data_IF_962811358579
#
_entry.id   IF_962811358579
#
_cell.length_a   1.000
_cell.length_b   1.000
_cell.length_c   1.000
_cell.angle_alpha   90.00
_cell.angle_beta   90.00
_cell.angle_gamma   90.00
#
_symmetry.space_group_name_H-M   'P 1'
#
loop_
_entity.id
_entity.type
_entity.pdbx_description
1 polymer ?
#
# COMPACT_ATOMS: atom_id res chain seq x y z
N UNK A 1 -31.98 -0.56 6.42
CA UNK A 1 -31.44 -2.34 6.85
C UNK A 1 -32.65 -3.26 6.94
N UNK A 2 -33.95 -3.20 7.12
CA UNK A 2 -34.44 -4.30 7.20
C UNK A 2 -35.11 -4.56 5.27
N UNK A 3 -35.23 -4.04 4.27
CA UNK A 3 -35.92 -4.24 3.03
C UNK A 3 -34.58 -4.98 2.27
N UNK A 4 -33.44 -4.74 2.83
CA UNK A 4 -32.07 -5.67 2.11
C UNK A 4 -32.17 -7.18 3.08
N UNK A 5 -32.24 -7.29 4.70
CA UNK A 5 -32.65 -8.35 5.17
C UNK A 5 -33.71 -9.16 4.56
N UNK A 6 -34.27 -8.50 4.10
CA UNK A 6 -35.73 -9.42 3.30
C UNK A 6 -35.52 -9.93 2.27
N UNK A 7 -34.75 -9.33 1.65
CA UNK A 7 -34.31 -9.55 0.20
C UNK A 7 -33.26 -10.57 -0.03
N UNK A 8 -32.48 -10.42 1.00
CA UNK A 8 -31.42 -11.63 1.11
C UNK A 8 -31.71 -12.80 2.19
N UNK A 9 -32.94 -12.95 3.04
CA UNK A 9 -33.44 -14.17 3.31
C UNK A 9 -33.68 -15.29 2.34
N UNK A 10 -33.82 -14.81 1.27
CA UNK A 10 -34.11 -16.06 0.43
C UNK A 10 -32.88 -16.52 -0.33
N UNK A 11 -31.55 -16.50 -0.13
CA UNK A 11 -30.57 -16.53 -0.79
C UNK A 11 -29.51 -17.72 -0.03
N UNK A 12 -30.01 -18.74 -0.89
CA UNK A 12 -29.57 -20.00 0.32
C UNK A 12 -27.85 -20.21 0.39
N UNK A 13 -27.71 -19.58 1.80
CA UNK A 13 -26.21 -19.71 2.46
C UNK A 13 -25.22 -20.94 2.61
N UNK A 14 -24.50 -20.91 2.18
CA UNK A 14 -23.23 -22.21 1.95
C UNK A 14 -22.66 -22.12 3.54
N UNK A 15 -22.12 -21.73 4.01
CA UNK A 15 -21.40 -21.28 5.33
C UNK A 15 -20.24 -22.81 5.59
N UNK A 16 -19.52 -21.81 4.12
CA UNK A 16 -18.13 -22.51 4.51
C UNK A 16 -16.93 -21.81 4.95
N UNK A 17 -16.28 -21.90 6.16
CA UNK A 17 -15.14 -22.29 7.09
C UNK A 17 -14.25 -21.28 5.86
N UNK A 18 -13.55 -19.70 5.85
CA UNK A 18 -12.72 -19.14 5.41
C UNK A 18 -11.35 -19.87 5.72
N UNK A 19 -10.53 -19.98 4.73
CA UNK A 19 -9.42 -20.49 5.32
C UNK A 19 -8.49 -19.27 5.67
N UNK A 20 -8.03 -19.23 6.56
CA UNK A 20 -7.08 -18.08 7.27
C UNK A 20 -6.02 -17.97 6.19
N UNK A 21 -6.20 -16.21 6.16
CA UNK A 21 -5.18 -16.15 4.84
C UNK A 21 -3.44 -16.50 5.27
N UNK A 22 -2.83 -16.88 4.26
CA UNK A 22 -1.68 -17.65 4.65
C UNK A 22 -0.35 -16.16 3.65
N UNK A 23 0.50 -16.04 4.53
CA UNK A 23 1.50 -15.37 3.86
C UNK A 23 2.19 -16.02 2.47
N UNK A 24 2.38 -15.29 1.56
CA UNK A 24 2.78 -15.35 0.25
C UNK A 24 4.10 -15.53 0.59
N UNK A 25 4.68 -17.23 0.50
CA UNK A 25 6.47 -16.86 0.42
C UNK A 25 7.28 -16.45 -0.69
N UNK A 26 7.96 -16.01 -0.47
CA UNK A 26 9.16 -15.45 -0.66
C UNK A 26 9.20 -15.88 -2.34
N UNK A 27 9.40 -15.32 -3.34
CA UNK A 27 9.11 -16.11 -4.85
C UNK A 27 10.76 -15.31 -5.53
N UNK A 28 11.21 -16.08 -6.00
CA UNK A 28 12.64 -15.49 -7.43
C UNK A 28 11.60 -14.33 -8.00
N UNK A 29 12.70 -13.16 -7.79
CA UNK A 29 12.36 -12.09 -8.67
C UNK A 29 11.62 -12.57 -10.43
N UNK A 30 10.46 -12.01 -10.64
CA UNK A 30 9.66 -12.22 -12.08
C UNK A 30 9.44 -10.38 -12.98
N UNK A 31 10.07 -10.16 -13.79
CA UNK A 31 9.47 -9.68 -14.60
C UNK A 31 8.60 -9.76 -15.46
N UNK A 32 7.28 -8.91 -15.75
CA UNK A 32 6.58 -8.94 -16.92
C UNK A 32 6.56 -7.44 -17.29
N UNK A 33 6.68 -7.43 -18.47
CA UNK A 33 5.94 -6.41 -19.32
C UNK A 33 5.39 -6.56 -20.14
N UNK A 34 4.12 -5.69 -20.01
CA UNK A 34 3.25 -5.81 -21.63
C UNK A 34 3.42 -4.06 -21.69
N UNK A 35 3.42 -4.24 -23.76
CA UNK A 35 2.92 -2.40 -24.29
C UNK A 35 1.86 -2.84 -24.56
N UNK A 36 1.29 -1.09 -24.00
CA UNK A 36 -0.11 -1.28 -24.71
C UNK A 36 0.25 0.27 -25.76
N UNK A 37 0.05 -0.32 -26.90
CA UNK A 37 0.08 0.97 -27.69
C UNK A 37 -1.14 2.05 -27.44
N UNK A 38 -0.27 3.65 -27.48
CA UNK A 38 -1.27 5.32 -27.44
C UNK A 38 -1.15 5.30 -26.01
N UNK A 39 -0.63 4.20 -25.46
CA UNK A 39 -0.62 4.94 -23.60
C UNK A 39 1.21 6.36 -23.26
N UNK A 40 0.52 7.13 -22.75
CA UNK A 40 1.83 8.27 -22.78
C UNK A 40 2.38 8.17 -21.64
N UNK A 41 2.47 7.05 -20.70
CA UNK A 41 2.43 6.57 -19.07
C UNK A 41 2.81 5.40 -19.21
N UNK A 42 3.94 4.87 -18.31
CA UNK A 42 4.26 4.11 -18.05
C UNK A 42 3.65 3.39 -16.88
N UNK A 43 3.46 2.49 -16.23
CA UNK A 43 3.14 1.70 -14.75
C UNK A 43 4.02 0.94 -14.71
N UNK A 44 4.71 1.37 -13.37
CA UNK A 44 5.47 0.35 -12.41
C UNK A 44 5.27 0.26 -11.59
N UNK A 45 5.03 -1.28 -11.51
CA UNK A 45 3.97 -1.71 -10.21
C UNK A 45 4.85 -3.13 -9.45
N UNK A 46 5.37 -2.54 -8.58
CA UNK A 46 6.53 -3.88 -7.70
C UNK A 46 5.82 -3.99 -6.52
N UNK A 47 5.87 -5.73 -6.23
CA UNK A 47 5.08 -6.50 -5.70
C UNK A 47 6.56 -6.94 -4.41
N UNK A 48 5.97 -7.13 -3.39
CA UNK A 48 6.76 -7.64 -2.09
C UNK A 48 6.13 -8.47 -1.11
N UNK A 49 6.76 -9.73 -0.84
CA UNK A 49 6.18 -10.23 0.68
C UNK A 49 6.48 -9.55 1.63
N UNK A 50 5.66 -9.35 2.74
CA UNK A 50 6.03 -9.16 4.16
C UNK A 50 6.65 -9.75 5.29
N UNK A 51 6.56 -11.12 4.42
CA UNK A 51 6.72 -12.45 5.25
C UNK A 51 5.84 -12.64 6.31
N UNK A 52 4.71 -11.70 6.44
CA UNK A 52 3.62 -12.11 7.47
C UNK A 52 2.14 -11.99 7.22
N UNK A 53 1.59 -13.11 7.06
CA UNK A 53 0.21 -12.27 6.28
C UNK A 53 -0.90 -12.41 8.21
N UNK A 54 -1.68 -10.91 8.10
CA UNK A 54 -1.91 -10.64 9.53
C UNK A 54 -1.42 -11.11 10.49
N UNK A 55 -0.42 -10.11 10.59
CA UNK A 55 0.62 -9.74 11.49
C UNK A 55 -0.03 -9.35 12.91
N UNK A 56 0.22 -9.48 14.14
CA UNK A 56 -0.40 -8.95 15.08
C UNK A 56 -0.29 -7.40 15.48
N UNK A 57 -0.57 -6.80 16.41
CA UNK A 57 -0.98 -5.03 16.34
C UNK A 57 0.31 -4.39 16.41
N UNK A 58 1.66 -4.72 17.22
CA UNK A 58 2.43 -3.79 16.82
C UNK A 58 3.50 -3.94 15.65
N UNK A 59 3.23 -5.20 14.98
CA UNK A 59 3.50 -5.64 14.06
C UNK A 59 3.01 -4.21 12.40
N UNK A 60 1.72 -4.56 12.77
CA UNK A 60 0.99 -3.72 11.89
C UNK A 60 0.57 -2.17 12.03
N UNK A 61 1.23 -1.91 13.38
CA UNK A 61 1.60 -0.88 13.48
C UNK A 61 3.02 -0.03 12.64
N UNK A 62 3.87 -1.15 12.99
CA UNK A 62 5.14 -0.47 12.04
C UNK A 62 5.54 -0.82 11.21
N UNK A 63 4.47 -1.86 9.99
CA UNK A 63 3.88 -2.00 9.14
C UNK A 63 3.44 -0.63 8.54
N UNK A 64 2.36 0.09 9.65
CA UNK A 64 2.22 1.11 8.37
C UNK A 64 2.57 2.10 9.01
N UNK A 65 3.51 2.51 9.69
CA UNK A 65 4.40 3.74 9.96
C UNK A 65 5.33 3.40 8.73
N UNK A 66 6.14 1.86 8.35
CA UNK A 66 7.37 1.94 7.51
C UNK A 66 6.47 2.59 6.00
N UNK A 67 5.04 2.40 5.81
CA UNK A 67 4.94 2.11 4.47
C UNK A 67 4.06 3.72 4.32
N UNK A 68 3.69 4.91 5.36
CA UNK A 68 3.75 6.05 5.52
C UNK A 68 5.27 6.59 5.14
N UNK A 69 5.72 6.08 5.47
CA UNK A 69 7.51 7.00 5.84
C UNK A 69 7.96 6.64 4.37
N UNK A 70 7.88 5.56 3.68
CA UNK A 70 8.22 4.98 1.84
C UNK A 70 7.58 5.79 1.06
N UNK A 71 6.07 6.08 0.98
CA UNK A 71 5.44 5.80 0.14
C UNK A 71 4.33 6.78 0.32
N UNK A 72 3.48 6.67 1.50
CA UNK A 72 2.01 6.95 1.96
C UNK A 72 1.67 8.40 1.79
N UNK A 73 2.48 9.18 1.56
CA UNK A 73 2.20 10.82 1.91
C UNK A 73 2.99 11.44 0.81
N UNK A 74 3.31 13.00 0.65
CA UNK A 74 3.60 13.64 -0.14
C UNK A 74 4.75 14.35 0.55
N UNK A 75 5.62 14.00 2.16
CA UNK A 75 6.21 13.47 2.53
C UNK A 75 7.20 12.74 2.86
N UNK A 76 6.44 11.51 1.97
CA UNK A 76 7.60 10.12 1.98
C UNK A 76 8.64 10.46 1.40
N UNK A 77 9.65 9.10 1.23
CA UNK A 77 10.93 8.91 0.75
C UNK A 77 10.62 9.08 -0.75
N UNK A 78 9.84 8.32 -1.29
CA UNK A 78 9.50 7.80 -2.66
C UNK A 78 8.93 9.23 -3.40
N UNK A 79 7.98 10.09 -2.46
CA UNK A 79 7.69 10.81 -3.04
C UNK A 79 8.66 12.21 -3.20
N UNK A 80 9.43 12.65 -2.13
CA UNK A 80 10.34 13.54 -2.15
C UNK A 80 11.90 13.09 -3.16
N UNK A 81 12.13 11.86 -3.30
CA UNK A 81 13.32 11.53 -3.59
C UNK A 81 13.02 10.91 -5.10
N UNK A 82 12.06 10.63 -5.45
CA UNK A 82 11.85 9.80 -6.52
C UNK A 82 12.01 10.40 -7.53
N UNK A 83 9.92 10.97 -7.19
CA UNK A 83 9.75 12.23 -7.66
C UNK A 83 10.11 13.59 -8.17
N UNK A 84 10.14 13.97 -6.67
CA UNK A 84 10.68 15.64 -6.83
C UNK A 84 11.70 16.25 -7.26
N UNK A 85 12.77 15.30 -6.62
CA UNK A 85 14.30 15.33 -6.78
C UNK A 85 14.74 14.92 -7.98
N UNK A 86 14.45 13.69 -8.83
CA UNK A 86 15.16 12.86 -9.69
C UNK A 86 13.88 13.57 -10.91
N UNK A 87 12.93 13.87 -10.43
CA UNK A 87 11.40 13.45 -12.04
C UNK A 87 11.82 12.73 -12.67
N UNK A 88 11.22 11.40 -11.92
CA UNK A 88 11.77 9.88 -12.68
C UNK A 88 10.16 9.57 -12.57
N UNK A 89 8.98 9.84 -11.84
CA UNK A 89 7.49 10.03 -12.18
C UNK A 89 6.63 10.94 -11.86
N UNK A 90 5.67 10.60 -12.44
CA UNK A 90 4.26 11.89 -11.91
C UNK A 90 3.65 11.43 -10.59
N UNK A 91 3.48 10.21 -9.65
CA UNK A 91 3.30 9.45 -8.93
C UNK A 91 3.96 8.40 -8.49
N UNK A 92 4.57 8.30 -7.02
CA UNK A 92 5.17 7.29 -6.61
C UNK A 92 4.72 6.75 -5.32
N UNK A 93 4.26 5.67 -4.72
CA UNK A 93 3.29 5.39 -3.70
C UNK A 93 3.67 4.09 -2.89
N UNK A 94 3.45 3.50 -1.79
CA UNK A 94 3.26 2.22 -1.19
C UNK A 94 2.15 2.43 -0.40
N UNK A 95 1.80 0.66 -0.87
CA UNK A 95 0.63 0.05 0.45
C UNK A 95 1.31 -0.93 0.60
N UNK A 96 0.42 -1.34 1.77
CA UNK A 96 0.71 -2.92 2.44
C UNK A 96 -0.39 -3.52 2.19
N UNK A 97 -1.17 -4.63 2.24
CA UNK A 97 -2.36 -5.43 2.42
C UNK A 97 -2.15 -6.50 3.39
N UNK A 98 -2.70 -6.21 4.38
CA UNK A 98 -2.46 -7.03 5.95
C UNK A 98 -2.65 -8.21 5.62
N UNK A 99 -3.89 -8.72 4.97
CA UNK A 99 -4.19 -9.86 5.21
C UNK A 99 -3.74 -10.80 4.48
N UNK A 100 -2.80 -10.56 3.45
CA UNK A 100 -2.39 -11.22 2.70
C UNK A 100 -0.60 -11.16 2.59
N UNK A 101 -0.46 -10.01 3.36
CA UNK A 101 1.49 -10.33 3.61
C UNK A 101 2.05 -9.33 2.33
N UNK A 102 1.49 -8.99 1.42
CA UNK A 102 1.54 -8.22 0.04
C UNK A 102 1.84 -6.89 0.43
N UNK A 103 3.16 -6.19 0.37
CA UNK A 103 3.45 -4.72 0.07
C UNK A 103 3.55 -4.61 -1.17
N UNK A 104 2.75 -3.60 -2.18
CA UNK A 104 3.02 -2.91 -3.35
C UNK A 104 3.76 -1.38 -3.61
N UNK A 105 4.64 -1.56 -4.27
CA UNK A 105 4.91 0.05 -4.49
C UNK A 105 4.52 0.33 -5.96
N UNK A 106 3.69 1.38 -6.64
CA UNK A 106 3.04 1.70 -7.67
C UNK A 106 3.41 3.23 -8.00
N UNK A 107 3.53 2.90 -9.30
CA UNK A 107 4.31 4.24 -9.77
C UNK A 107 4.07 4.30 -11.32
N UNK A 108 4.25 5.66 -11.71
CA UNK A 108 3.15 6.17 -13.07
C UNK A 108 5.04 7.30 -13.74
N UNK A 109 5.50 6.82 -14.27
CA UNK A 109 6.76 6.78 -14.76
C UNK A 109 6.66 7.48 -16.42
N UNK A 110 7.57 8.55 -16.66
CA UNK A 110 7.77 8.60 -18.29
C UNK A 110 8.48 7.48 -18.92
N UNK A 111 7.73 6.93 -20.26
CA UNK A 111 8.15 5.81 -20.94
C UNK A 111 9.78 5.93 -20.96
N UNK A 112 10.11 5.12 -21.07
CA UNK A 112 11.92 5.00 -21.13
C UNK A 112 12.30 5.37 -19.60
N UNK A 113 11.92 5.62 -19.18
CA UNK A 113 12.50 6.09 -17.37
C UNK A 113 12.01 4.90 -16.20
N UNK A 114 11.76 3.53 -16.84
CA UNK A 114 11.41 2.36 -15.94
C UNK A 114 12.35 1.93 -15.09
N UNK A 115 13.70 1.37 -15.79
CA UNK A 115 14.51 1.09 -15.16
C UNK A 115 15.87 2.05 -14.26
N UNK A 116 15.52 3.67 -14.67
CA UNK A 116 15.92 4.49 -13.57
C UNK A 116 14.92 4.70 -12.52
N UNK A 117 13.43 4.89 -12.52
CA UNK A 117 12.89 4.46 -11.52
C UNK A 117 12.82 3.66 -10.32
N UNK A 118 12.30 2.36 -11.06
CA UNK A 118 12.79 1.24 -10.44
C UNK A 118 13.95 0.93 -9.38
N UNK A 119 15.13 1.32 -9.92
CA UNK A 119 16.31 1.74 -9.57
C UNK A 119 16.63 2.70 -8.09
N UNK A 120 15.91 3.53 -8.52
CA UNK A 120 15.80 4.83 -7.52
C UNK A 120 14.54 4.30 -6.30
N UNK A 121 13.33 3.52 -6.93
CA UNK A 121 12.59 3.00 -5.55
C UNK A 121 13.24 1.97 -4.88
N UNK A 122 14.08 0.78 -5.42
CA UNK A 122 14.78 -0.20 -4.91
C UNK A 122 15.52 0.60 -3.76
N UNK A 123 16.72 1.68 -4.39
CA UNK A 123 17.34 2.53 -2.77
C UNK A 123 16.74 3.10 -1.95
N UNK A 124 15.65 3.62 -2.52
CA UNK A 124 14.55 4.11 -1.22
C UNK A 124 14.24 3.35 0.02
N UNK A 125 14.15 2.14 -0.64
CA UNK A 125 13.51 0.78 0.15
C UNK A 125 14.50 -0.11 0.59
N UNK A 126 15.74 0.09 0.11
CA UNK A 126 16.99 -0.84 1.10
C UNK A 126 17.47 0.92 2.02
N UNK A 127 17.23 1.64 1.80
CA UNK A 127 17.57 2.75 2.60
C UNK A 127 16.80 3.09 4.06
N UNK A 128 15.04 2.50 3.56
CA UNK A 128 14.33 2.44 4.88
C UNK A 128 14.57 1.48 5.75
N UNK A 129 14.93 0.24 5.07
CA UNK A 129 15.89 -1.31 5.78
C UNK A 129 16.77 -0.75 6.77
N UNK A 130 17.89 -0.51 5.83
CA UNK A 130 19.31 -0.61 6.72
C UNK A 130 19.70 0.98 7.35
N UNK A 131 18.82 1.75 7.10
CA UNK A 131 19.00 3.38 7.32
C UNK A 131 18.09 3.55 8.39
N UNK A 132 18.51 4.59 9.44
CA UNK A 132 17.67 5.51 10.68
C UNK A 132 16.74 6.16 10.02
N UNK A 133 14.80 5.96 10.22
CA UNK A 133 14.02 6.83 10.19
C UNK A 133 14.45 8.22 11.14
N UNK A 134 14.19 9.34 10.63
CA UNK A 134 14.37 10.45 11.06
C UNK A 134 13.33 10.84 12.25
N UNK A 135 13.99 11.93 13.00
CA UNK A 135 11.98 11.86 14.27
C UNK A 135 11.11 12.89 13.23
N UNK A 136 11.68 13.53 12.30
CA UNK A 136 11.11 14.32 11.23
C UNK A 136 10.26 13.57 10.62
N UNK A 137 10.55 12.57 9.63
CA UNK A 137 9.94 11.47 8.92
C UNK A 137 8.29 10.93 10.18
N UNK A 138 8.79 10.56 11.06
CA UNK A 138 7.89 10.03 12.21
C UNK A 138 6.98 10.63 12.48
N UNK A 139 7.20 11.95 12.73
CA UNK A 139 6.37 13.26 12.83
C UNK A 139 5.41 13.62 12.24
N UNK A 140 6.03 13.57 10.25
CA UNK A 140 5.40 13.36 9.32
C UNK A 140 4.14 12.48 9.33
N UNK A 141 5.41 11.29 9.24
CA UNK A 141 3.94 10.49 9.47
C UNK A 141 2.71 10.47 10.48
N UNK A 142 3.00 10.64 11.89
CA UNK A 142 2.15 10.97 13.00
C UNK A 142 0.94 11.83 12.17
N UNK A 143 1.00 13.20 11.94
CA UNK A 143 0.52 14.60 11.60
C UNK A 143 -0.48 13.92 10.44
N UNK A 144 0.13 13.03 9.07
CA UNK A 144 -1.38 12.26 7.90
C UNK A 144 -1.90 11.26 8.87
N UNK A 145 -1.71 10.62 9.97
CA UNK A 145 -2.18 9.53 10.28
C UNK A 145 -3.40 9.70 11.32
N UNK A 146 -3.07 11.35 11.91
CA UNK A 146 -3.83 11.76 12.60
C UNK A 146 -5.08 12.54 11.85
N UNK A 147 -4.11 13.26 10.66
CA UNK A 147 -5.42 13.71 9.83
C UNK A 147 -6.04 12.78 8.63
N UNK A 148 -5.94 11.43 8.67
CA UNK A 148 -6.57 10.83 8.34
C UNK A 148 -8.10 10.23 9.08
N UNK A 149 -7.48 9.60 10.44
CA UNK A 149 -8.31 9.91 11.06
C UNK A 149 -9.74 10.64 11.74
N UNK A 150 -9.37 12.10 11.54
CA UNK A 150 -9.91 13.18 11.58
C UNK A 150 -11.12 13.34 10.79
N UNK A 151 -10.56 12.83 9.67
CA UNK A 151 -11.41 12.75 8.32
C UNK A 151 -12.03 11.81 8.16
N UNK A 152 -12.45 10.61 8.72
CA UNK A 152 -12.86 9.34 8.80
C UNK A 152 -14.91 9.85 8.61
N UNK A 153 -14.75 10.57 9.65
CA UNK A 153 -16.14 11.17 9.75
C UNK A 153 -17.05 11.63 8.10
N UNK A 154 -16.18 12.15 7.33
CA UNK A 154 -16.62 13.19 6.11
C UNK A 154 -16.96 12.26 5.13
N UNK A 155 -16.66 10.90 5.20
CA UNK A 155 -16.94 9.45 4.38
C UNK A 155 -18.09 8.32 5.07
N UNK A 156 -18.71 8.26 4.31
CA UNK A 156 -19.57 6.87 4.95
C UNK A 156 -19.20 5.54 4.30
N UNK A 157 -18.12 6.18 3.18
CA UNK A 157 -16.90 4.98 2.87
C UNK A 157 -16.01 4.17 3.58
N UNK A 158 -15.81 5.55 4.09
CA UNK A 158 -14.56 5.48 4.76
C UNK A 158 -14.54 5.21 6.16
N UNK A 159 -15.45 5.70 6.82
CA UNK A 159 -16.03 4.81 8.24
C UNK A 159 -16.79 3.27 7.65
N UNK A 160 -17.47 3.21 6.94
CA UNK A 160 -17.51 1.60 6.38
C UNK A 160 -16.12 0.78 6.52
N UNK A 161 -15.43 1.07 5.40
CA UNK A 161 -13.96 0.49 5.48
C UNK A 161 -12.91 0.28 6.75
N UNK A 162 -13.28 1.42 7.49
CA UNK A 162 -12.40 1.31 9.20
C UNK A 162 -13.06 0.22 9.80
N UNK A 163 -14.43 0.60 9.88
CA UNK A 163 -15.40 -0.27 11.01
C UNK A 163 -15.08 -1.58 10.51
N UNK A 164 -14.70 -2.18 9.08
CA UNK A 164 -14.65 -3.30 8.60
C UNK A 164 -13.35 -3.73 8.86
N UNK A 165 -12.04 -3.53 8.52
CA UNK A 165 -11.16 -3.31 9.22
C UNK A 165 -10.85 -3.52 10.66
N UNK A 166 -11.62 -3.16 11.46
CA UNK A 166 -11.62 -3.30 13.17
C UNK A 166 -12.15 -4.90 13.45
N UNK A 167 -13.23 -5.64 12.26
CA UNK A 167 -13.83 -6.67 12.63
C UNK A 167 -13.07 -8.30 12.16
N UNK A 168 -12.01 -8.04 11.11
CA UNK A 168 -11.35 -8.15 10.38
C UNK A 168 -10.19 -8.88 11.33
#
# INVERSE_FOLDING_TARGET
ADMLLKKLDGIRRDPRPFAAPVAMPATPLRHFKEEIPGLTQAKLCMLFTTGEANPNPPSVSILRVAMSVLGGSATSRLFRNVREKQSLCYYCGSAAQRATGVMMIDSGVEPGKEQQAEAAIIAELEGLKNGPITQEEVDDCRRGLLSSMDALGDSLAALENWYYGQSA
#
